data_IF_168173487713
#
_entry.id   IF_168173487713
#
_cell.length_a   1.000
_cell.length_b   1.000
_cell.length_c   1.000
_cell.angle_alpha   90.00
_cell.angle_beta   90.00
_cell.angle_gamma   90.00
#
_symmetry.space_group_name_H-M   'P 1'
#
loop_
_entity.id
_entity.type
_entity.pdbx_description
1 polymer ?
#
# COMPACT_ATOMS: atom_id res chain seq x y z
N UNK A 1 22.59 2.38 18.19
CA UNK A 1 23.52 3.62 19.21
C UNK A 1 24.08 4.12 17.58
N UNK A 2 23.20 5.61 17.93
CA UNK A 2 23.18 6.73 17.09
C UNK A 2 24.39 7.54 17.18
N UNK A 3 25.45 7.02 16.23
CA UNK A 3 26.43 7.72 15.94
C UNK A 3 26.13 9.39 15.84
N UNK A 4 26.95 10.25 16.80
CA UNK A 4 26.23 11.36 16.51
C UNK A 4 27.16 12.39 15.53
N UNK A 5 26.40 12.28 14.28
CA UNK A 5 26.95 12.68 13.11
C UNK A 5 27.24 14.58 13.28
N UNK A 6 28.93 14.81 12.93
CA UNK A 6 29.81 15.53 13.20
C UNK A 6 30.24 16.16 11.19
N UNK A 7 30.65 17.44 11.67
CA UNK A 7 31.16 18.01 10.27
C UNK A 7 32.40 17.31 10.50
N UNK A 8 32.99 16.79 10.99
CA UNK A 8 34.47 16.56 11.81
C UNK A 8 34.57 14.84 11.22
N UNK A 9 33.45 14.24 11.51
CA UNK A 9 32.87 12.74 11.19
C UNK A 9 32.92 12.74 9.55
N UNK A 10 32.16 13.40 9.10
CA UNK A 10 31.99 13.32 7.62
C UNK A 10 33.01 13.60 7.48
N UNK A 11 34.22 14.83 7.62
CA UNK A 11 35.43 14.96 6.66
C UNK A 11 36.08 13.36 7.14
N UNK A 12 36.74 13.42 8.36
CA UNK A 12 37.05 11.90 8.35
C UNK A 12 37.10 10.86 7.25
N UNK A 13 35.55 10.32 7.59
CA UNK A 13 34.95 9.44 6.75
C UNK A 13 35.50 9.91 4.94
N UNK A 14 34.95 11.10 4.35
CA UNK A 14 35.58 11.38 3.29
C UNK A 14 37.02 11.52 2.94
N UNK A 15 37.76 11.23 3.88
CA UNK A 15 39.38 10.94 3.02
C UNK A 15 39.59 10.19 3.32
N UNK A 16 38.98 8.83 3.22
CA UNK A 16 38.73 7.76 2.61
C UNK A 16 38.51 7.10 1.49
N UNK A 17 37.93 8.20 0.63
CA UNK A 17 36.90 8.15 -0.53
C UNK A 17 37.32 8.68 -1.51
N UNK A 18 37.46 8.06 -2.37
CA UNK A 18 38.36 8.68 -3.81
C UNK A 18 37.91 9.53 -4.42
N UNK A 19 38.24 10.79 -4.41
CA UNK A 19 36.55 12.00 -5.19
C UNK A 19 36.64 11.79 -6.79
N UNK A 20 37.47 10.55 -7.54
CA UNK A 20 37.44 10.66 -8.49
C UNK A 20 36.64 9.34 -8.94
N UNK A 21 35.58 9.37 -8.35
CA UNK A 21 34.35 8.35 -8.64
C UNK A 21 33.69 8.52 -9.68
N UNK A 22 33.04 7.72 -10.36
CA UNK A 22 32.11 7.85 -11.46
C UNK A 22 31.13 8.49 -10.91
N UNK A 23 30.55 9.37 -12.02
CA UNK A 23 29.66 10.77 -11.59
C UNK A 23 28.70 10.51 -10.77
N UNK A 24 27.91 9.41 -10.86
CA UNK A 24 26.67 9.12 -10.55
C UNK A 24 27.10 8.49 -8.95
N UNK A 25 28.46 8.09 -8.50
CA UNK A 25 28.88 8.03 -7.37
C UNK A 25 29.23 8.98 -6.50
N UNK A 26 29.87 10.05 -7.33
CA UNK A 26 30.09 11.22 -6.71
C UNK A 26 29.24 12.21 -6.39
N UNK A 27 27.92 12.01 -7.24
CA UNK A 27 26.42 12.45 -6.97
C UNK A 27 26.42 12.20 -5.73
N UNK A 28 25.77 11.06 -5.50
CA UNK A 28 25.77 10.06 -4.55
C UNK A 28 26.29 10.48 -3.00
N UNK A 29 27.54 10.86 -3.11
CA UNK A 29 27.96 11.45 -1.97
C UNK A 29 27.64 13.02 -1.79
N UNK A 30 27.41 13.75 -2.77
CA UNK A 30 26.79 14.81 -2.55
C UNK A 30 25.77 14.97 -2.19
N UNK A 31 24.82 13.70 -2.45
CA UNK A 31 23.30 13.85 -2.06
C UNK A 31 23.44 13.60 -0.42
N UNK A 32 24.42 12.44 -0.32
CA UNK A 32 24.35 11.86 1.37
C UNK A 32 24.92 13.01 2.22
N UNK A 33 25.50 14.20 1.62
CA UNK A 33 26.03 15.02 2.98
C UNK A 33 24.92 15.97 2.66
N UNK A 34 24.15 16.31 1.61
CA UNK A 34 23.06 17.36 2.04
C UNK A 34 22.11 16.69 2.35
N UNK A 35 21.97 15.29 2.65
CA UNK A 35 20.43 15.04 3.31
C UNK A 35 20.90 15.52 4.89
N UNK A 36 22.03 15.55 5.46
CA UNK A 36 22.57 15.84 6.92
C UNK A 36 22.76 17.62 7.27
N UNK A 37 23.48 17.96 6.06
CA UNK A 37 23.82 19.25 6.17
C UNK A 37 23.65 20.07 4.87
N UNK A 38 22.24 20.31 4.48
CA UNK A 38 21.53 21.40 3.37
C UNK A 38 22.44 22.61 3.04
N UNK A 39 23.04 23.10 4.10
CA UNK A 39 23.29 24.24 3.87
C UNK A 39 24.93 24.61 3.60
N UNK A 40 25.84 25.56 4.06
CA UNK A 40 26.45 26.07 3.33
C UNK A 40 28.13 25.15 4.06
N UNK A 41 27.61 24.75 5.17
CA UNK A 41 28.54 23.43 5.81
C UNK A 41 28.64 22.63 4.98
N UNK A 42 27.65 21.87 4.49
CA UNK A 42 27.77 20.40 3.49
C UNK A 42 27.99 20.97 2.08
N UNK A 43 27.74 21.98 1.78
CA UNK A 43 28.29 22.67 0.38
C UNK A 43 30.13 22.76 0.85
N UNK A 44 30.63 22.71 1.70
CA UNK A 44 32.15 23.13 1.99
C UNK A 44 32.93 21.86 1.64
N UNK A 45 31.99 20.87 2.57
CA UNK A 45 32.72 19.29 2.94
C UNK A 45 32.45 18.87 1.60
N UNK A 46 31.64 18.99 0.30
CA UNK A 46 31.45 18.58 -1.05
C UNK A 46 32.57 18.96 -1.64
N UNK A 47 32.62 20.59 -1.87
CA UNK A 47 33.57 21.04 -2.65
C UNK A 47 34.93 20.73 -2.22
N UNK A 48 35.14 20.67 -0.83
CA UNK A 48 36.63 20.44 -0.34
C UNK A 48 37.26 19.27 -0.85
N UNK A 49 36.05 17.83 -0.70
CA UNK A 49 36.04 16.54 -0.81
C UNK A 49 36.91 16.20 -2.29
N UNK A 50 35.50 17.24 -3.35
CA UNK A 50 36.00 16.68 -4.69
C UNK A 50 37.08 17.39 -5.02
N UNK A 51 37.62 18.46 -4.77
CA UNK A 51 38.54 19.16 -5.05
C UNK A 51 40.01 18.10 -4.47
N UNK A 52 39.71 16.98 -4.16
CA UNK A 52 40.88 16.31 -3.89
C UNK A 52 41.34 15.50 -5.05
N UNK A 53 40.24 16.02 -6.34
CA UNK A 53 40.46 14.93 -7.76
C UNK A 53 41.27 15.75 -8.47
N UNK A 54 42.22 14.68 -9.60
CA UNK A 54 43.04 15.53 -10.37
C UNK A 54 42.22 16.56 -11.26
N UNK A 55 40.51 15.52 -11.91
CA UNK A 55 39.92 16.18 -12.71
C UNK A 55 38.72 17.18 -12.06
N UNK A 56 39.08 17.80 -10.88
CA UNK A 56 38.08 18.43 -10.49
C UNK A 56 37.70 19.59 -11.25
N UNK A 57 36.26 19.96 -11.57
CA UNK A 57 35.75 21.11 -11.91
C UNK A 57 34.97 22.15 -10.60
N UNK A 58 35.46 23.41 -10.41
CA UNK A 58 34.77 23.98 -9.30
C UNK A 58 33.80 24.41 -9.70
N UNK A 59 32.96 24.60 -11.23
CA UNK A 59 31.76 25.08 -11.56
C UNK A 59 30.95 23.89 -11.85
N UNK A 60 31.39 23.07 -12.03
CA UNK A 60 30.40 21.58 -11.94
C UNK A 60 29.91 21.19 -10.47
N UNK A 61 31.04 21.04 -9.42
CA UNK A 61 31.02 20.77 -8.55
C UNK A 61 29.58 21.71 -7.59
N UNK A 62 29.92 22.67 -7.90
CA UNK A 62 28.77 23.91 -7.76
C UNK A 62 27.48 23.78 -8.13
N UNK A 63 27.37 23.50 -9.31
CA UNK A 63 26.36 23.19 -10.27
C UNK A 63 25.30 22.02 -9.67
N UNK A 64 26.22 20.73 -9.47
CA UNK A 64 25.95 19.92 -8.80
C UNK A 64 25.09 20.12 -7.69
N UNK A 65 25.95 20.82 -6.45
CA UNK A 65 25.46 21.22 -4.86
C UNK A 65 23.62 21.71 -5.30
N UNK A 66 24.03 22.53 -6.22
CA UNK A 66 22.46 23.33 -6.71
C UNK A 66 21.61 22.37 -6.77
N UNK A 67 21.86 21.30 -7.62
CA UNK A 67 20.70 20.46 -8.79
C UNK A 67 20.41 19.26 -7.48
N UNK A 68 21.11 18.60 -6.92
CA UNK A 68 20.78 17.74 -5.95
C UNK A 68 19.71 17.60 -4.79
N UNK A 69 18.92 16.69 -4.08
CA UNK A 69 17.76 17.56 -3.73
C UNK A 69 17.88 16.72 -1.96
N UNK A 70 18.09 17.05 -1.06
CA UNK A 70 17.96 16.33 0.01
C UNK A 70 16.45 15.88 -0.02
N UNK A 71 16.74 14.35 0.14
CA UNK A 71 15.58 13.26 0.11
C UNK A 71 15.93 12.32 -0.88
N UNK A 72 15.95 11.54 -1.19
CA UNK A 72 16.00 10.98 -1.89
C UNK A 72 15.99 8.76 -1.99
N UNK A 73 16.46 8.59 -0.69
CA UNK A 73 16.96 7.53 -0.69
C UNK A 73 17.94 7.38 -0.17
N UNK A 74 19.17 8.11 -0.66
CA UNK A 74 20.04 8.54 -0.15
C UNK A 74 20.32 9.38 0.87
N UNK A 75 20.85 8.40 2.04
CA UNK A 75 21.36 9.37 3.09
C UNK A 75 22.88 9.13 4.36
N UNK A 76 23.18 9.93 5.17
CA UNK A 76 24.33 10.00 5.37
C UNK A 76 25.09 8.48 5.63
N UNK A 77 23.87 7.75 6.45
CA UNK A 77 24.44 6.02 5.87
C UNK A 77 24.66 5.44 4.50
N UNK A 78 25.09 6.06 3.92
CA UNK A 78 25.65 5.62 1.99
C UNK A 78 26.79 6.28 2.41
N UNK A 79 27.29 7.50 2.85
CA UNK A 79 28.68 7.60 2.59
C UNK A 79 28.91 6.60 3.54
N UNK A 80 28.68 7.26 5.00
CA UNK A 80 29.40 6.06 5.98
C UNK A 80 29.89 4.34 5.33
N UNK A 81 28.96 4.34 4.65
CA UNK A 81 29.35 2.63 4.16
C UNK A 81 30.27 3.02 2.96
N UNK A 82 30.14 3.71 2.50
CA UNK A 82 30.95 3.90 1.08
C UNK A 82 32.49 4.17 1.77
N UNK A 83 32.30 4.79 2.89
CA UNK A 83 33.74 5.23 3.48
C UNK A 83 34.11 4.11 4.05
N UNK A 84 33.32 3.05 4.98
CA UNK A 84 33.81 1.80 5.11
C UNK A 84 34.46 0.71 4.20
N UNK A 85 33.95 0.75 3.00
CA UNK A 85 34.09 -0.47 2.19
C UNK A 85 35.59 0.83 1.61
N UNK A 86 36.50 1.74 1.70
CA UNK A 86 37.76 2.09 1.48
C UNK A 86 38.12 2.63 3.11
N UNK A 87 37.74 1.80 4.19
CA UNK A 87 38.54 1.52 4.92
C UNK A 87 38.74 2.12 6.53
N UNK A 88 37.70 3.08 6.14
CA UNK A 88 37.31 3.97 7.20
C UNK A 88 36.60 3.13 8.80
N UNK A 89 36.95 3.48 9.43
CA UNK A 89 36.39 2.92 10.97
C UNK A 89 35.75 3.65 11.91
N UNK A 90 34.45 3.78 11.99
CA UNK A 90 34.01 4.61 13.07
C UNK A 90 34.56 4.88 14.62
N UNK A 91 34.79 6.13 15.13
CA UNK A 91 35.28 6.18 15.95
C UNK A 91 34.38 5.01 16.73
N UNK A 92 34.68 4.27 17.78
CA UNK A 92 33.88 3.99 19.05
C UNK A 92 33.43 5.28 19.79
N UNK A 93 32.19 5.75 19.92
CA UNK A 93 32.13 6.66 21.19
C UNK A 93 32.45 6.40 22.46
N UNK A 94 33.41 7.57 23.05
CA UNK A 94 34.38 7.57 24.24
C UNK A 94 33.12 7.56 25.51
N UNK A 95 31.80 7.75 25.01
CA UNK A 95 30.70 7.97 26.14
C UNK A 95 29.54 7.21 25.61
N UNK A 96 29.23 6.60 26.44
CA UNK A 96 27.63 5.84 25.84
C UNK A 96 26.52 7.49 25.83
N UNK A 97 26.20 7.58 24.61
CA UNK A 97 25.23 8.66 25.04
C UNK A 97 24.18 8.49 26.24
N UNK A 98 24.08 9.61 27.10
CA UNK A 98 23.21 9.56 28.25
C UNK A 98 21.68 9.66 27.16
N UNK A 99 20.85 8.97 27.74
CA UNK A 99 19.66 8.39 26.92
C UNK A 99 19.10 10.09 27.32
N UNK A 100 17.86 10.50 26.57
CA UNK A 100 17.27 11.80 27.08
C UNK A 100 16.95 11.88 27.71
N UNK A 101 16.57 13.02 28.98
CA UNK A 101 15.80 13.36 29.69
C UNK A 101 14.46 12.64 29.68
N UNK A 102 13.42 12.16 30.63
CA UNK A 102 12.43 12.15 30.46
C UNK A 102 11.27 13.07 29.70
N UNK A 103 12.16 14.64 30.17
CA UNK A 103 11.38 15.89 30.13
C UNK A 103 11.56 16.18 28.12
N UNK A 104 12.68 15.87 27.80
CA UNK A 104 13.10 15.99 26.33
C UNK A 104 12.66 14.61 26.02
N UNK A 105 12.29 13.66 25.97
CA UNK A 105 11.42 12.88 25.61
C UNK A 105 9.83 13.20 25.07
N UNK A 106 9.62 13.68 26.20
CA UNK A 106 8.02 14.25 26.74
C UNK A 106 8.13 14.88 25.66
N UNK A 107 8.68 16.35 25.41
CA UNK A 107 8.97 17.43 24.56
C UNK A 107 8.88 17.13 23.63
N UNK A 108 9.67 16.21 22.64
CA UNK A 108 9.81 15.81 21.70
C UNK A 108 8.25 15.05 20.93
N UNK A 109 7.64 14.89 21.80
CA UNK A 109 6.32 14.04 21.70
C UNK A 109 5.48 14.93 21.27
N UNK A 110 5.48 15.59 22.44
CA UNK A 110 4.26 17.18 21.96
C UNK A 110 4.49 17.62 21.00
N UNK A 111 6.27 17.96 20.52
CA UNK A 111 5.95 18.64 19.09
C UNK A 111 5.70 18.11 17.60
N UNK A 112 6.39 16.75 18.10
CA UNK A 112 5.54 15.82 16.97
C UNK A 112 3.81 15.64 17.01
N UNK A 113 3.39 15.74 18.02
CA UNK A 113 1.85 15.76 17.98
C UNK A 113 1.35 16.75 17.43
N UNK A 114 2.28 18.26 18.14
CA UNK A 114 1.80 19.30 17.64
C UNK A 114 1.80 19.62 15.73
N UNK A 115 3.06 18.82 15.56
CA UNK A 115 3.03 19.36 13.83
C UNK A 115 2.11 18.13 13.40
N UNK A 116 1.84 17.18 13.49
CA UNK A 116 0.63 16.09 13.44
C UNK A 116 -0.71 16.49 13.05
N UNK A 117 -0.80 17.42 14.00
CA UNK A 117 -2.36 18.17 14.06
C UNK A 117 -2.31 19.07 13.42
N UNK A 118 -1.19 19.98 12.76
CA UNK A 118 -1.27 20.87 11.92
C UNK A 118 -1.05 20.72 10.91
N UNK A 119 -0.51 19.75 10.23
CA UNK A 119 -0.08 18.92 8.96
C UNK A 119 -1.93 18.10 8.79
N UNK A 120 -2.53 17.80 9.85
CA UNK A 120 -4.02 17.39 9.75
C UNK A 120 -4.77 18.54 9.14
N UNK A 121 -4.58 19.67 9.95
CA UNK A 121 -5.74 20.75 9.75
C UNK A 121 -5.32 21.51 8.34
N UNK A 122 -4.07 21.15 8.10
CA UNK A 122 -3.74 22.01 6.54
C UNK A 122 -4.49 20.85 5.69
N UNK A 123 -4.18 19.98 5.99
CA UNK A 123 -5.07 18.56 5.12
C UNK A 123 -6.43 18.67 4.87
N UNK A 124 -6.93 18.81 5.98
CA UNK A 124 -8.39 19.17 6.20
C UNK A 124 -9.10 20.33 5.33
N UNK A 125 -8.35 21.52 5.62
CA UNK A 125 -8.46 22.87 5.24
C UNK A 125 -8.57 22.92 3.64
N UNK A 126 -7.00 21.69 2.95
CA UNK A 126 -7.21 21.80 1.37
C UNK A 126 -8.65 20.93 0.69
N UNK A 127 -8.60 19.91 1.93
CA UNK A 127 -9.89 19.19 1.26
C UNK A 127 -11.27 19.83 0.99
N UNK A 128 -11.41 20.52 2.30
CA UNK A 128 -12.16 21.41 2.47
C UNK A 128 -12.56 22.72 1.42
N UNK A 129 -11.62 23.09 0.97
CA UNK A 129 -11.63 23.90 -0.51
C UNK A 129 -11.73 23.31 -1.66
N UNK A 130 -11.10 22.33 -1.53
CA UNK A 130 -11.39 21.37 -2.67
C UNK A 130 -12.73 20.85 -3.36
N UNK A 131 -13.38 20.73 -1.77
CA UNK A 131 -15.09 20.14 -2.28
C UNK A 131 -15.55 20.99 -2.09
N UNK A 132 -15.29 22.47 -1.96
CA UNK A 132 -16.55 23.61 -2.30
C UNK A 132 -16.23 23.58 -4.02
N UNK A 133 -15.11 23.61 -4.65
CA UNK A 133 -14.47 23.94 -5.63
C UNK A 133 -15.10 23.14 -6.38
N UNK A 134 -14.78 21.64 -6.05
CA UNK A 134 -15.80 20.66 -6.83
C UNK A 134 -17.84 20.96 -7.11
N UNK A 135 -17.90 21.47 -5.99
CA UNK A 135 -19.73 21.51 -5.81
C UNK A 135 -19.63 23.27 -7.16
N UNK A 136 -19.24 23.64 -6.88
CA UNK A 136 -18.68 25.51 -7.94
C UNK A 136 -19.02 24.51 -9.11
N UNK A 137 -18.26 23.68 -9.48
CA UNK A 137 -17.80 23.01 -10.80
C UNK A 137 -18.87 22.72 -11.40
N UNK A 138 -19.38 21.70 -10.43
CA UNK A 138 -20.36 20.30 -10.51
C UNK A 138 -22.08 21.20 -10.59
N UNK A 139 -22.11 22.13 -9.80
CA UNK A 139 -23.14 22.78 -10.06
C UNK A 139 -23.47 23.11 -11.58
N UNK A 140 -22.57 24.52 -12.08
CA UNK A 140 -21.76 25.10 -13.21
C UNK A 140 -22.48 23.88 -14.72
N UNK A 141 -21.93 23.11 -14.43
CA UNK A 141 -21.51 21.68 -15.78
C UNK A 141 -23.64 21.13 -15.92
N UNK A 142 -23.41 20.75 -17.22
CA UNK A 142 -24.68 19.91 -17.36
C UNK A 142 -24.98 18.76 -17.52
N UNK A 143 -26.22 18.10 -17.20
CA UNK A 143 -26.30 16.80 -17.15
C UNK A 143 -26.40 16.03 -18.02
N UNK A 144 -26.54 17.10 -19.40
CA UNK A 144 -26.92 16.00 -20.94
C UNK A 144 -25.75 17.09 -21.40
N UNK A 145 -24.94 16.14 -22.64
CA UNK A 145 -23.88 16.58 -23.27
C UNK A 145 -23.48 15.74 -24.10
N UNK A 146 -22.21 15.79 -24.66
CA UNK A 146 -21.75 14.66 -25.89
C UNK A 146 -20.12 15.21 -25.21
N UNK A 147 -19.54 13.81 -25.07
CA UNK A 147 -18.11 14.11 -24.62
C UNK A 147 -17.30 13.10 -25.52
N UNK A 148 -16.35 13.06 -25.89
CA UNK A 148 -15.21 12.55 -26.89
C UNK A 148 -14.96 11.15 -26.17
N UNK A 149 -14.62 11.32 -24.75
CA UNK A 149 -14.03 10.38 -24.26
C UNK A 149 -15.26 9.13 -23.68
N UNK A 150 -16.34 9.33 -23.46
CA UNK A 150 -17.93 8.13 -23.94
C UNK A 150 -17.77 7.67 -24.94
N UNK A 151 -17.97 8.43 -26.33
CA UNK A 151 -17.88 7.88 -27.80
C UNK A 151 -16.70 6.94 -27.68
N UNK A 152 -14.96 7.28 -27.49
CA UNK A 152 -14.38 6.56 -27.69
C UNK A 152 -14.31 5.29 -27.16
N UNK A 153 -14.49 4.96 -26.07
CA UNK A 153 -15.30 4.40 -25.30
C UNK A 153 -15.92 2.98 -25.11
N UNK A 154 -16.88 3.98 -25.83
CA UNK A 154 -18.14 2.87 -27.03
C UNK A 154 -19.54 3.11 -25.27
N UNK A 155 -19.16 3.86 -23.93
CA UNK A 155 -19.92 3.80 -22.86
C UNK A 155 -21.00 5.09 -22.70
N UNK A 156 -22.11 4.83 -22.30
CA UNK A 156 -22.91 5.87 -21.89
C UNK A 156 -22.38 6.62 -20.59
N UNK A 157 -23.12 7.76 -20.51
CA UNK A 157 -23.20 8.57 -19.32
C UNK A 157 -24.04 8.68 -18.27
N UNK A 158 -23.13 7.70 -16.85
CA UNK A 158 -24.01 7.54 -15.88
C UNK A 158 -23.37 8.13 -14.13
N UNK A 159 -24.20 8.37 -14.51
CA UNK A 159 -24.45 10.11 -12.93
C UNK A 159 -22.99 11.10 -13.07
N UNK A 160 -22.76 11.29 -14.11
CA UNK A 160 -21.55 12.47 -14.88
C UNK A 160 -21.86 13.50 -15.20
N UNK A 161 -21.54 14.67 -15.25
CA UNK A 161 -21.83 15.88 -15.78
C UNK A 161 -21.04 16.75 -16.89
N UNK A 162 -20.78 17.44 -17.77
CA UNK A 162 -20.25 17.63 -18.93
C UNK A 162 -19.91 19.43 -18.54
N UNK A 163 -18.75 19.91 -18.37
CA UNK A 163 -17.97 20.94 -18.28
C UNK A 163 -18.29 22.04 -19.39
N UNK A 164 -18.31 22.80 -19.50
CA UNK A 164 -18.79 23.98 -20.39
C UNK A 164 -16.82 23.96 -21.36
N UNK A 165 -16.09 23.76 -20.46
CA UNK A 165 -15.04 23.38 -21.51
C UNK A 165 -14.53 21.79 -22.35
N UNK A 166 -15.85 21.00 -22.23
CA UNK A 166 -15.93 19.85 -22.68
C UNK A 166 -15.26 18.75 -21.77
N UNK A 167 -14.90 19.14 -20.81
CA UNK A 167 -14.65 18.02 -19.88
C UNK A 167 -15.76 17.01 -19.59
N UNK A 168 -15.25 15.89 -19.40
CA UNK A 168 -16.49 14.86 -18.16
C UNK A 168 -16.04 14.71 -16.90
N UNK A 169 -16.98 15.70 -16.31
CA UNK A 169 -16.75 15.46 -14.94
C UNK A 169 -17.39 14.15 -14.33
N UNK A 170 -16.55 13.18 -13.23
CA UNK A 170 -16.90 12.21 -12.22
C UNK A 170 -16.99 12.94 -11.24
N UNK A 171 -18.37 12.71 -10.20
CA UNK A 171 -17.60 12.87 -8.78
C UNK A 171 -17.76 12.24 -7.88
N UNK A 172 -16.25 12.52 -7.10
CA UNK A 172 -15.83 11.78 -6.04
C UNK A 172 -16.54 11.58 -4.97
N UNK A 173 -17.57 10.96 -3.97
CA UNK A 173 -17.92 11.19 -3.23
C UNK A 173 -18.07 10.05 -1.86
N UNK A 174 -18.26 10.61 -0.55
CA UNK A 174 -18.29 9.68 0.43
C UNK A 174 -19.45 8.95 0.43
N UNK A 175 -20.08 8.19 1.25
CA UNK A 175 -20.64 7.14 2.03
C UNK A 175 -22.10 7.65 2.12
N UNK A 176 -21.99 8.94 2.91
CA UNK A 176 -23.35 9.81 3.03
C UNK A 176 -23.63 11.05 1.83
N UNK A 177 -23.03 10.65 0.77
CA UNK A 177 -23.01 10.85 -0.67
C UNK A 177 -22.48 12.60 -1.11
N UNK A 178 -21.65 13.10 -0.17
CA UNK A 178 -21.47 14.39 0.04
C UNK A 178 -19.92 14.05 -0.79
N UNK A 179 -19.77 15.48 -2.26
CA UNK A 179 -18.93 15.58 -3.26
C UNK A 179 -17.74 15.80 -2.49
N UNK A 180 -16.59 15.30 -2.59
CA UNK A 180 -14.81 15.67 -2.05
C UNK A 180 -14.44 16.23 -2.86
N UNK A 181 -14.58 15.59 -4.42
CA UNK A 181 -13.57 15.56 -5.73
C UNK A 181 -14.33 15.51 -6.73
N UNK A 182 -13.36 16.19 -7.91
CA UNK A 182 -13.82 15.44 -9.42
C UNK A 182 -12.39 14.99 -10.06
N UNK A 183 -13.14 14.14 -10.24
CA UNK A 183 -12.28 13.66 -11.61
C UNK A 183 -12.79 14.63 -13.18
N UNK A 184 -11.93 15.18 -13.61
CA UNK A 184 -12.17 16.04 -14.86
C UNK A 184 -11.29 15.10 -15.69
N UNK A 185 -11.79 14.56 -16.92
CA UNK A 185 -11.92 13.49 -18.08
C UNK A 185 -11.66 14.74 -19.65
N UNK A 186 -10.70 14.94 -19.64
CA UNK A 186 -10.43 15.65 -20.92
C UNK A 186 -11.49 15.09 -22.06
N UNK A 187 -11.99 15.76 -22.76
CA UNK A 187 -11.96 15.36 -24.21
C UNK A 187 -11.25 14.54 -25.11
N UNK A 188 -9.69 14.59 -25.26
CA UNK A 188 -8.44 14.44 -25.69
C UNK A 188 -7.71 13.71 -24.90
N UNK A 189 -6.89 12.97 -25.43
CA UNK A 189 -5.41 12.57 -24.55
C UNK A 189 -4.56 13.78 -24.78
N UNK A 190 -3.69 14.84 -23.81
CA UNK A 190 -2.69 15.45 -24.28
C UNK A 190 -1.58 14.41 -24.71
N UNK A 191 -0.57 14.86 -25.13
CA UNK A 191 0.36 13.89 -26.21
C UNK A 191 1.65 13.22 -25.22
N UNK A 192 1.79 14.34 -23.79
CA UNK A 192 2.42 14.33 -22.98
C UNK A 192 2.41 14.03 -21.30
N UNK A 193 0.80 13.28 -21.29
CA UNK A 193 -0.23 13.86 -19.89
C UNK A 193 -1.03 12.45 -19.99
N UNK A 194 -1.49 12.68 -18.94
CA UNK A 194 -3.28 11.91 -18.45
C UNK A 194 -4.67 12.68 -19.13
N UNK A 195 -5.51 11.95 -20.13
CA UNK A 195 -6.93 12.63 -19.98
C UNK A 195 -7.14 13.18 -18.62
N UNK A 196 -7.10 12.37 -17.37
CA UNK A 196 -7.93 12.27 -15.97
C UNK A 196 -6.92 12.95 -15.13
N UNK A 197 -7.71 13.96 -14.51
CA UNK A 197 -6.82 14.61 -13.47
C UNK A 197 -8.01 14.95 -12.07
N UNK A 198 -7.79 14.92 -11.18
CA UNK A 198 -8.46 15.48 -10.02
C UNK A 198 -7.97 16.77 -9.45
N UNK A 199 -9.23 17.79 -8.82
CA UNK A 199 -8.64 18.75 -8.25
C UNK A 199 -7.47 18.64 -7.03
N UNK A 200 -6.69 19.33 -7.44
CA UNK A 200 -5.79 19.30 -6.35
C UNK A 200 -5.82 19.69 -4.99
N UNK A 201 -5.40 19.04 -4.13
CA UNK A 201 -5.38 18.76 -2.75
C UNK A 201 -7.22 18.08 -2.07
N UNK A 202 -7.70 17.53 -3.51
CA UNK A 202 -8.87 16.72 -3.18
C UNK A 202 -8.58 15.46 -2.42
N UNK A 203 -10.22 14.82 -2.07
CA UNK A 203 -9.64 13.77 -0.79
C UNK A 203 -10.36 12.72 -2.06
N UNK A 204 -9.58 12.00 -1.94
CA UNK A 204 -9.95 10.53 -3.05
C UNK A 204 -10.17 9.26 -2.28
N UNK A 205 -9.11 9.16 -1.35
CA UNK A 205 -9.34 8.00 -0.43
C UNK A 205 -10.29 7.03 0.14
N UNK A 206 -10.93 6.02 0.20
CA UNK A 206 -12.06 5.54 0.14
C UNK A 206 -13.20 6.21 -0.40
N UNK A 207 -13.12 7.31 -1.25
CA UNK A 207 -14.57 7.45 -1.59
C UNK A 207 -14.35 6.87 -3.17
N UNK A 208 -16.00 6.81 -3.64
CA UNK A 208 -16.53 6.43 -4.94
C UNK A 208 -17.19 7.39 -5.51
N UNK A 209 -17.73 6.67 -6.91
CA UNK A 209 -18.76 6.99 -7.92
C UNK A 209 -19.51 5.50 -8.02
N UNK A 210 -20.59 6.45 -8.27
CA UNK A 210 -21.78 4.73 -8.90
C UNK A 210 -22.82 5.51 -10.18
N UNK A 211 -21.75 4.46 -10.48
CA UNK A 211 -22.83 3.56 -12.23
C UNK A 211 -23.51 2.87 -11.73
N UNK A 212 -25.27 3.46 -11.80
CA UNK A 212 -26.24 2.82 -11.34
C UNK A 212 -26.37 2.77 -9.51
N UNK A 213 -28.10 2.81 -9.90
CA UNK A 213 -28.31 2.93 -8.20
C UNK A 213 -27.88 2.04 -7.19
N UNK A 214 -27.20 1.44 -6.02
CA UNK A 214 -27.19 0.74 -5.42
C UNK A 214 -28.38 0.81 -4.36
N UNK A 215 -29.47 1.26 -4.08
CA UNK A 215 -30.43 1.24 -3.44
C UNK A 215 -31.16 -0.70 -3.76
N UNK A 216 -30.95 -1.32 -2.70
CA UNK A 216 -31.62 -2.30 -2.39
C UNK A 216 -30.81 -3.86 -3.23
N UNK A 217 -29.74 -3.36 -3.70
CA UNK A 217 -28.64 -4.46 -4.40
C UNK A 217 -28.38 -5.54 -3.87
N UNK A 218 -28.55 -6.65 -4.10
CA UNK A 218 -27.75 -7.76 -3.76
C UNK A 218 -26.40 -8.25 -3.73
N UNK A 219 -26.12 -7.15 -5.15
CA UNK A 219 -24.92 -8.03 -5.80
C UNK A 219 -24.65 -6.39 -6.16
N UNK A 220 -23.17 -5.93 -6.11
CA UNK A 220 -22.55 -4.26 -6.14
C UNK A 220 -21.26 -4.89 -6.57
N UNK A 221 -20.82 -4.10 -7.92
CA UNK A 221 -19.39 -4.23 -8.60
C UNK A 221 -18.43 -3.36 -7.62
N UNK A 222 -17.10 -3.79 -7.94
CA UNK A 222 -16.02 -2.21 -7.71
C UNK A 222 -15.32 -2.39 -8.54
N UNK A 223 -14.82 -1.20 -9.75
CA UNK A 223 -14.08 -1.26 -10.89
C UNK A 223 -12.87 0.13 -10.47
N UNK A 224 -11.71 0.30 -11.43
CA UNK A 224 -10.90 1.08 -10.91
C UNK A 224 -11.64 2.29 -11.91
N UNK A 225 -11.49 2.00 -12.91
CA UNK A 225 -11.77 2.94 -13.83
C UNK A 225 -13.56 3.24 -14.36
N UNK A 226 -13.52 4.75 -14.64
CA UNK A 226 -14.72 4.69 -14.81
C UNK A 226 -15.53 4.22 -16.18
N UNK A 227 -14.86 4.14 -17.33
CA UNK A 227 -14.92 3.38 -18.23
C UNK A 227 -15.27 1.81 -17.94
N UNK A 228 -14.63 1.29 -16.95
CA UNK A 228 -14.33 -0.25 -16.95
C UNK A 228 -15.70 -0.23 -15.89
N UNK A 229 -16.12 0.62 -15.29
CA UNK A 229 -17.55 0.71 -14.59
C UNK A 229 -18.88 0.95 -15.57
N UNK A 230 -18.85 1.80 -16.10
CA UNK A 230 -19.74 2.07 -17.01
C UNK A 230 -19.78 1.05 -17.79
N UNK A 231 -18.81 0.03 -18.69
CA UNK A 231 -19.06 -1.32 -19.13
C UNK A 231 -19.95 -2.34 -18.32
N UNK A 232 -19.07 -2.48 -17.30
CA UNK A 232 -20.02 -3.01 -16.30
C UNK A 232 -21.01 -3.04 -16.26
N UNK A 233 -21.55 -1.98 -15.80
CA UNK A 233 -23.14 -1.63 -15.54
C UNK A 233 -23.94 -1.69 -16.74
N UNK A 234 -23.61 -1.67 -18.08
CA UNK A 234 -24.19 -1.54 -19.36
C UNK A 234 -24.44 -2.97 -19.38
N UNK A 235 -23.21 -4.01 -19.20
CA UNK A 235 -23.48 -5.50 -19.36
C UNK A 235 -23.88 -6.33 -18.68
N UNK A 236 -24.06 -5.64 -17.14
CA UNK A 236 -24.70 -6.66 -16.05
C UNK A 236 -25.72 -5.86 -15.61
N UNK A 237 -26.30 -4.83 -15.60
CA UNK A 237 -27.18 -4.12 -14.74
C UNK A 237 -27.42 -3.39 -13.32
N UNK A 238 -25.97 -4.00 -13.19
CA UNK A 238 -25.73 -4.51 -11.38
C UNK A 238 -24.91 -2.70 -11.01
N UNK A 239 -25.54 -2.29 -9.99
CA UNK A 239 -24.46 -1.08 -10.23
C UNK A 239 -22.90 -0.75 -9.19
N UNK A 240 -22.30 -0.18 -10.16
CA UNK A 240 -20.75 -0.43 -9.85
C UNK A 240 -20.06 0.90 -9.35
N UNK A 241 -19.34 0.56 -7.98
CA UNK A 241 -18.58 1.67 -7.75
C UNK A 241 -17.38 1.90 -8.02
N UNK A 242 -16.99 3.14 -8.94
CA UNK A 242 -15.60 3.33 -9.37
C UNK A 242 -14.59 3.77 -8.30
N UNK A 243 -13.47 3.40 -8.00
CA UNK A 243 -12.76 3.06 -7.24
C UNK A 243 -11.61 4.57 -7.67
N UNK A 244 -11.62 4.56 -9.01
CA UNK A 244 -11.09 5.44 -9.42
C UNK A 244 -9.19 5.24 -9.95
N UNK A 245 -8.52 4.38 -9.25
CA UNK A 245 -7.36 3.32 -8.83
C UNK A 245 -7.48 2.32 -8.10
N UNK A 246 -6.24 1.32 -8.42
CA UNK A 246 -6.14 0.08 -7.90
C UNK A 246 -5.77 0.30 -6.09
N UNK A 247 -5.00 1.16 -5.85
CA UNK A 247 -4.78 1.84 -4.88
C UNK A 247 -6.23 2.28 -3.61
N UNK A 248 -7.15 2.36 -3.95
CA UNK A 248 -8.25 2.71 -3.58
C UNK A 248 -9.16 1.74 -2.77
N UNK A 249 -9.18 0.45 -3.92
CA UNK A 249 -9.84 -0.16 -3.78
C UNK A 249 -10.18 -1.12 -2.67
N UNK A 250 -9.04 -1.31 -2.26
CA UNK A 250 -9.31 -2.17 -0.50
C UNK A 250 -10.16 -0.86 -0.22
N UNK A 251 -9.65 0.50 0.01
CA UNK A 251 -10.61 1.66 0.69
C UNK A 251 -12.16 1.36 0.67
N UNK A 252 -12.23 1.71 -0.86
CA UNK A 252 -13.75 1.26 -1.06
C UNK A 252 -14.68 0.57 -0.84
N UNK A 253 -14.17 -1.19 -1.03
CA UNK A 253 -14.42 -2.25 -0.85
C UNK A 253 -14.52 -2.42 0.83
N UNK A 254 -13.89 -1.61 1.62
CA UNK A 254 -14.14 -1.89 3.14
C UNK A 254 -15.16 -0.72 3.39
N UNK A 255 -15.50 0.14 2.89
CA UNK A 255 -16.38 0.94 3.29
C UNK A 255 -18.04 0.73 2.79
N UNK A 256 -18.09 -0.03 1.33
CA UNK A 256 -18.99 -0.38 1.25
C UNK A 256 -19.13 -1.53 1.75
N UNK A 257 -18.59 -2.86 2.32
CA UNK A 257 -19.10 -3.53 3.01
C UNK A 257 -19.33 -3.15 4.45
N UNK A 258 -18.88 -1.83 4.85
CA UNK A 258 -19.94 -1.48 6.31
C UNK A 258 -21.24 -1.46 5.82
N UNK A 259 -21.49 -0.17 4.74
CA UNK A 259 -23.01 -0.04 4.38
C UNK A 259 -23.80 -1.42 3.74
N UNK A 260 -22.85 -2.08 2.87
CA UNK A 260 -24.13 -2.92 2.16
C UNK A 260 -23.43 -4.49 2.65
N UNK A 261 -23.81 -4.80 3.92
CA UNK A 261 -23.41 -5.86 4.95
C UNK A 261 -24.19 -7.25 4.20
N UNK A 262 -25.00 -7.46 3.43
CA UNK A 262 -25.28 -8.28 2.54
C UNK A 262 -25.18 -8.50 1.57
N UNK A 263 -24.70 -7.41 0.66
CA UNK A 263 -24.57 -7.63 -0.58
C UNK A 263 -23.11 -8.99 -1.02
N UNK A 264 -23.13 -9.23 -2.05
CA UNK A 264 -21.86 -9.56 -2.69
C UNK A 264 -20.82 -8.46 -3.14
N UNK A 265 -19.91 -8.39 -2.24
CA UNK A 265 -19.20 -7.12 -3.19
C UNK A 265 -18.10 -8.13 -4.53
N UNK A 266 -18.07 -7.91 -5.60
CA UNK A 266 -17.43 -8.18 -6.58
C UNK A 266 -16.15 -7.29 -7.48
N UNK A 267 -15.47 -7.50 -7.24
CA UNK A 267 -14.12 -6.91 -6.98
C UNK A 267 -13.83 -7.17 -9.09
N UNK A 268 -13.99 -6.12 -9.80
CA UNK A 268 -13.57 -6.43 -11.18
C UNK A 268 -12.45 -5.30 -11.20
N UNK A 269 -11.39 -6.47 -11.00
CA UNK A 269 -9.80 -5.86 -11.56
C UNK A 269 -9.19 -5.70 -12.70
N UNK A 270 -8.40 -5.40 -12.95
CA UNK A 270 -7.54 -4.76 -13.95
C UNK A 270 -6.78 -5.98 -14.44
N UNK A 271 -6.19 -6.45 -15.79
CA UNK A 271 -5.39 -7.51 -16.26
C UNK A 271 -3.62 -6.77 -16.55
N UNK A 272 -3.28 -6.83 -15.57
CA UNK A 272 -2.12 -5.64 -16.09
C UNK A 272 -0.63 -6.49 -16.87
N UNK A 273 -0.85 -7.44 -17.84
CA UNK A 273 0.03 -8.26 -18.15
C UNK A 273 1.26 -7.57 -18.54
N UNK A 274 1.22 -6.52 -19.05
CA UNK A 274 2.30 -5.51 -20.10
C UNK A 274 3.21 -5.46 -18.71
N UNK A 275 2.42 -5.05 -17.60
CA UNK A 275 3.60 -5.23 -16.50
C UNK A 275 3.96 -5.67 -15.70
N UNK A 276 3.14 -6.80 -15.24
CA UNK A 276 3.67 -8.04 -14.98
C UNK A 276 4.80 -8.77 -15.96
N UNK A 277 5.12 -8.69 -17.45
CA UNK A 277 5.75 -9.31 -17.96
C UNK A 277 7.08 -8.09 -17.92
N UNK A 278 7.37 -7.01 -17.35
CA UNK A 278 8.19 -6.55 -16.89
C UNK A 278 8.56 -6.04 -15.84
N UNK A 279 7.75 -6.51 -14.74
CA UNK A 279 8.28 -6.23 -13.48
C UNK A 279 7.89 -7.44 -12.79
N UNK A 280 7.35 -8.80 -12.94
CA UNK A 280 7.27 -10.01 -12.68
C UNK A 280 5.72 -9.95 -12.03
N UNK A 281 5.40 -8.63 -11.70
CA UNK A 281 3.91 -8.29 -10.38
C UNK A 281 2.65 -7.95 -11.80
N UNK A 282 1.61 -8.72 -11.51
CA UNK A 282 0.49 -8.22 -11.56
C UNK A 282 -0.33 -7.49 -10.71
N UNK A 283 0.15 -6.07 -10.93
CA UNK A 283 -0.73 -5.26 -9.81
C UNK A 283 -1.89 -4.80 -9.92
N UNK A 284 -2.78 -4.68 -11.11
CA UNK A 284 -4.31 -5.34 -10.80
C UNK A 284 -5.04 -6.29 -10.37
N UNK A 285 -4.43 -7.69 -11.00
CA UNK A 285 -4.93 -8.57 -10.49
C UNK A 285 -4.57 -8.34 -8.79
N UNK A 286 -3.53 -8.34 -8.08
CA UNK A 286 -3.04 -8.79 -6.77
C UNK A 286 -3.57 -8.15 -5.77
N UNK A 287 -4.03 -6.84 -6.50
CA UNK A 287 -4.77 -5.41 -5.45
C UNK A 287 -6.10 -5.80 -5.39
N UNK A 288 -6.78 -6.49 -7.03
CA UNK A 288 -8.10 -6.61 -7.01
C UNK A 288 -8.51 -7.61 -5.59
N UNK A 289 -8.07 -8.94 -5.96
CA UNK A 289 -7.99 -10.17 -5.16
C UNK A 289 -7.78 -10.00 -3.69
N UNK A 290 -6.98 -8.92 -3.37
CA UNK A 290 -6.58 -8.83 -2.02
C UNK A 290 -7.76 -7.82 -1.42
N UNK A 291 -8.21 -7.12 -2.11
CA UNK A 291 -9.55 -6.22 -1.94
C UNK A 291 -10.86 -7.28 -1.50
N UNK A 292 -11.15 -7.81 -2.80
CA UNK A 292 -12.25 -9.07 -2.84
C UNK A 292 -12.12 -9.94 -1.29
N UNK A 293 -10.74 -10.49 -1.16
CA UNK A 293 -10.44 -11.29 0.14
C UNK A 293 -10.45 -10.87 1.58
N UNK A 294 -10.04 -9.43 1.34
CA UNK A 294 -10.82 -8.84 2.77
C UNK A 294 -12.01 -8.41 2.91
N UNK A 295 -12.81 -8.10 2.08
CA UNK A 295 -14.32 -8.26 2.45
C UNK A 295 -14.93 -9.65 2.12
N UNK A 296 -14.26 -10.57 2.41
CA UNK A 296 -15.06 -11.81 1.61
C UNK A 296 -16.65 -11.91 0.68
N UNK A 297 -16.01 -11.04 -0.87
CA UNK A 297 -16.06 -10.91 -2.11
C UNK A 297 -15.81 -11.74 -2.75
N UNK A 298 -15.54 -11.60 -4.00
CA UNK A 298 -15.18 -12.32 -5.24
C UNK A 298 -14.33 -11.05 -6.12
N UNK A 299 -13.20 -11.58 -6.45
CA UNK A 299 -12.28 -11.05 -7.62
C UNK A 299 -12.71 -11.63 -9.05
N UNK A 300 -12.54 -11.09 -10.18
CA UNK A 300 -12.93 -10.96 -11.48
C UNK A 300 -12.03 -10.25 -11.84
N UNK A 301 -11.39 -11.13 -13.32
CA UNK A 301 -10.60 -10.31 -14.16
C UNK A 301 -10.88 -10.43 -15.72
N UNK A 302 -10.78 -9.76 -16.65
CA UNK A 302 -10.84 -9.89 -18.09
C UNK A 302 -10.62 -10.98 -18.64
N UNK A 303 -11.28 -11.52 -19.60
CA UNK A 303 -10.59 -12.73 -20.54
C UNK A 303 -10.70 -12.05 -21.47
N UNK A 304 -9.64 -13.09 -22.43
CA UNK A 304 -9.62 -12.84 -24.25
C UNK A 304 -9.38 -11.47 -25.12
N UNK A 305 -8.48 -10.44 -23.99
CA UNK A 305 -7.92 -9.40 -24.22
C UNK A 305 -7.29 -9.15 -25.51
N UNK A 306 -7.70 -8.26 -25.94
CA UNK A 306 -6.58 -7.68 -27.34
C UNK A 306 -4.87 -7.55 -26.50
N UNK A 307 -4.26 -7.43 -27.88
CA UNK A 307 -2.99 -7.09 -27.10
C UNK A 307 -2.83 -5.61 -26.78
N UNK A 308 -2.20 -5.34 -25.50
CA UNK A 308 -2.33 -3.97 -24.96
C UNK A 308 -3.33 -3.86 -24.20
N UNK A 309 -4.38 -4.79 -24.43
CA UNK A 309 -5.96 -4.42 -23.53
C UNK A 309 -5.42 -4.81 -22.10
N UNK A 310 -6.05 -4.19 -20.97
CA UNK A 310 -6.29 -4.38 -19.51
C UNK A 310 -7.38 -4.90 -18.77
N UNK A 311 -8.42 -3.92 -19.61
CA UNK A 311 -9.85 -3.82 -18.88
C UNK A 311 -11.03 -4.28 -19.12
N UNK A 312 -11.97 -4.48 -18.37
CA UNK A 312 -13.34 -4.67 -18.79
C UNK A 312 -13.86 -3.78 -19.72
N UNK A 313 -13.65 -2.86 -19.95
CA UNK A 313 -13.74 -1.32 -21.41
C UNK A 313 -12.99 -2.24 -22.44
N UNK A 314 -11.89 -2.43 -22.36
CA UNK A 314 -11.25 -3.44 -23.28
C UNK A 314 -11.71 -4.25 -24.05
N UNK A 315 -11.82 -4.96 -22.93
CA UNK A 315 -12.56 -6.63 -23.27
C UNK A 315 -14.34 -6.44 -23.79
N UNK A 316 -14.82 -5.55 -23.44
CA UNK A 316 -16.24 -4.70 -24.29
C UNK A 316 -16.06 -4.00 -25.37
N UNK A 317 -14.63 -3.37 -25.67
CA UNK A 317 -14.89 -3.49 -27.24
C UNK A 317 -14.25 -3.92 -28.07
N UNK A 318 -13.50 -5.30 -27.63
CA UNK A 318 -13.31 -6.46 -28.48
C UNK A 318 -14.43 -7.66 -28.82
N UNK A 319 -15.17 -7.70 -27.95
CA UNK A 319 -16.17 -8.68 -28.06
C UNK A 319 -17.58 -8.28 -27.16
N UNK A 320 -17.91 -7.20 -26.57
CA UNK A 320 -19.07 -6.31 -26.66
C UNK A 320 -19.77 -7.09 -25.41
N UNK A 321 -20.58 -6.10 -25.02
CA UNK A 321 -21.14 -6.22 -23.71
C UNK A 321 -22.04 -7.78 -23.40
N UNK A 322 -21.96 -8.60 -24.50
CA UNK A 322 -22.58 -9.82 -23.52
C UNK A 322 -21.90 -10.83 -23.16
N UNK A 323 -20.34 -10.49 -23.82
CA UNK A 323 -18.98 -11.56 -23.10
C UNK A 323 -18.95 -10.92 -21.85
N UNK A 324 -18.76 -9.83 -21.73
CA UNK A 324 -18.75 -8.87 -19.66
C UNK A 324 -19.32 -9.57 -19.07
N UNK A 325 -20.90 -9.25 -19.46
CA UNK A 325 -21.86 -9.98 -18.76
C UNK A 325 -21.83 -11.60 -18.30
N UNK A 326 -21.54 -12.25 -19.42
CA UNK A 326 -21.46 -13.58 -19.19
C UNK A 326 -20.29 -14.35 -18.03
N UNK A 327 -19.22 -13.09 -18.54
CA UNK A 327 -18.60 -13.81 -17.51
C UNK A 327 -18.23 -13.65 -16.41
N UNK A 328 -19.29 -12.01 -15.97
CA UNK A 328 -19.32 -12.03 -14.27
C UNK A 328 -20.35 -12.14 -14.03
N UNK A 329 -21.27 -13.01 -14.71
CA UNK A 329 -22.56 -13.49 -14.36
C UNK A 329 -22.51 -15.50 -14.07
N UNK A 330 -21.42 -16.13 -14.86
CA UNK A 330 -20.59 -17.24 -14.41
C UNK A 330 -19.85 -16.86 -13.46
N UNK A 331 -19.08 -16.11 -13.01
CA UNK A 331 -18.23 -16.04 -12.07
C UNK A 331 -19.11 -15.69 -10.37
N UNK A 332 -19.90 -14.97 -10.83
CA UNK A 332 -21.37 -14.92 -9.56
C UNK A 332 -21.76 -16.17 -9.18
N UNK A 333 -22.86 -16.90 -10.29
CA UNK A 333 -23.48 -17.74 -10.06
C UNK A 333 -22.52 -19.35 -9.50
N UNK A 334 -21.26 -19.55 -10.17
CA UNK A 334 -20.10 -20.24 -9.93
C UNK A 334 -19.79 -19.86 -7.73
N UNK A 335 -19.85 -18.65 -7.74
CA UNK A 335 -19.96 -17.99 -6.26
C UNK A 335 -21.10 -18.70 -5.26
N UNK A 336 -21.99 -18.47 -5.79
CA UNK A 336 -23.30 -18.47 -5.07
C UNK A 336 -23.41 -19.89 -4.84
N UNK A 337 -23.05 -20.81 -6.13
CA UNK A 337 -23.45 -22.28 -5.99
C UNK A 337 -22.51 -22.93 -4.91
N UNK A 338 -21.28 -22.38 -5.15
CA UNK A 338 -20.08 -23.18 -3.96
C UNK A 338 -20.43 -22.36 -2.44
N UNK A 339 -20.92 -21.81 -2.04
CA UNK A 339 -21.45 -21.03 -1.04
C UNK A 339 -22.49 -22.23 -0.34
N UNK A 340 -23.45 -22.54 -1.34
CA UNK A 340 -24.70 -23.06 -1.17
C UNK A 340 -24.14 -24.38 -0.51
N UNK A 341 -23.49 -25.03 -1.44
CA UNK A 341 -22.83 -26.06 -1.26
C UNK A 341 -22.06 -26.76 0.19
N UNK A 342 -21.22 -25.27 0.37
CA UNK A 342 -20.84 -25.23 1.80
C UNK A 342 -21.89 -25.49 3.00
N UNK A 343 -22.61 -24.76 2.90
CA UNK A 343 -24.27 -24.89 4.00
C UNK A 343 -24.84 -26.33 3.38
N UNK A 344 -24.79 -27.00 2.72
CA UNK A 344 -25.45 -28.08 2.61
C UNK A 344 -24.49 -29.08 2.77
N UNK A 345 -23.02 -28.83 3.34
CA UNK A 345 -22.23 -30.76 3.64
C UNK A 345 -22.78 -30.66 4.84
N UNK A 346 -23.45 -31.44 5.00
CA UNK A 346 -23.76 -31.77 6.46
C UNK A 346 -22.39 -32.21 7.36
N UNK A 347 -22.43 -31.10 8.23
CA UNK A 347 -21.75 -31.44 9.45
C UNK A 347 -22.53 -32.48 10.07
N UNK A 348 -21.93 -34.13 9.34
CA UNK A 348 -22.45 -35.25 10.01
C UNK A 348 -20.55 -35.65 11.08
N UNK A 349 -21.19 -35.14 11.90
CA UNK A 349 -20.36 -35.67 13.02
C UNK A 349 -21.70 -35.73 14.23
N UNK A 350 -22.72 -36.13 14.28
CA UNK A 350 -22.60 -36.79 15.69
C UNK A 350 -21.81 -36.64 16.86
N UNK A 351 -22.18 -35.84 17.71
CA UNK A 351 -21.03 -36.15 19.06
C UNK A 351 -20.93 -37.57 19.10
N UNK A 352 -20.40 -38.51 18.87
CA UNK A 352 -19.78 -39.81 19.23
C UNK A 352 -18.97 -38.96 20.39
N UNK A 353 -19.41 -39.63 21.78
CA UNK A 353 -18.18 -39.40 22.80
C UNK A 353 -16.60 -39.52 22.47
N UNK A 354 -16.17 -38.50 22.40
CA UNK A 354 -14.81 -38.73 22.17
C UNK A 354 -14.56 -37.92 23.77
N UNK A 355 -14.06 -38.48 24.64
CA UNK A 355 -13.14 -38.70 25.49
C UNK A 355 -12.06 -37.50 24.46
N UNK A 356 -11.60 -36.45 25.48
CA UNK A 356 -10.27 -35.76 24.22
C UNK A 356 -9.26 -36.76 24.42
N UNK A 357 -7.93 -36.64 23.24
CA UNK A 357 -7.22 -37.94 23.28
C UNK A 357 -6.62 -37.10 24.17
N UNK A 358 -5.99 -38.46 24.97
CA UNK A 358 -4.96 -38.11 25.95
C UNK A 358 -3.92 -37.66 25.94
N UNK A 359 -3.02 -36.13 26.42
CA UNK A 359 -2.05 -35.67 25.33
C UNK A 359 -1.08 -36.72 24.92
N UNK A 360 -0.56 -36.82 23.74
CA UNK A 360 0.46 -37.42 23.56
C UNK A 360 1.68 -37.19 24.77
N UNK A 361 2.82 -37.98 24.76
CA UNK A 361 4.07 -37.66 26.00
C UNK A 361 4.27 -36.32 24.48
N UNK A 362 5.07 -35.85 25.41
CA UNK A 362 5.96 -34.36 24.96
C UNK A 362 6.64 -34.96 24.42
N UNK A 363 6.88 -35.86 22.80
CA UNK A 363 7.85 -35.71 22.53
C UNK A 363 7.72 -34.09 21.27
N UNK A 364 8.78 -33.15 20.96
CA UNK A 364 8.92 -32.29 21.07
C UNK A 364 8.61 -32.46 19.24
N UNK A 365 7.77 -31.54 19.24
CA UNK A 365 7.60 -31.38 17.77
C UNK A 365 8.46 -30.41 16.53
N UNK A 366 9.43 -31.12 16.01
CA UNK A 366 10.47 -30.26 15.07
C UNK A 366 9.48 -29.36 14.02
N UNK A 367 9.64 -27.97 13.65
CA UNK A 367 9.39 -27.15 12.84
C UNK A 367 11.10 -27.00 12.29
N UNK A 368 11.09 -27.42 11.27
CA UNK A 368 12.48 -27.00 10.44
C UNK A 368 12.61 -24.91 10.52
N UNK A 369 13.27 -24.35 10.62
CA UNK A 369 14.47 -24.48 11.66
C UNK A 369 14.09 -24.80 13.01
N UNK A 370 13.08 -24.90 13.78
CA UNK A 370 12.40 -24.69 15.40
C UNK A 370 11.80 -26.35 15.83
N UNK A 371 12.59 -25.71 16.66
CA UNK A 371 12.00 -26.89 18.11
C UNK A 371 11.35 -26.31 18.79
N UNK A 372 10.53 -27.17 19.26
CA UNK A 372 9.26 -26.52 20.70
C UNK A 372 9.20 -28.13 22.04
N UNK A 373 9.54 -27.63 22.83
CA UNK A 373 9.85 -28.52 23.69
C UNK A 373 9.15 -27.71 25.19
N UNK A 374 9.42 -28.44 26.46
CA UNK A 374 8.96 -27.84 27.69
C UNK A 374 10.00 -26.49 28.15
N UNK A 375 11.02 -26.70 27.65
CA UNK A 375 11.68 -25.36 28.11
C UNK A 375 11.32 -24.26 27.04
N UNK A 376 10.96 -24.14 25.78
CA UNK A 376 10.82 -23.15 24.80
C UNK A 376 10.59 -23.39 23.78
N UNK A 377 10.78 -22.40 22.60
CA UNK A 377 10.98 -22.54 21.28
C UNK A 377 12.49 -22.57 21.11
N UNK A 378 13.01 -23.14 20.16
CA UNK A 378 14.91 -23.06 20.06
C UNK A 378 14.66 -23.10 18.24
N UNK A 379 15.76 -21.94 17.91
CA UNK A 379 15.97 -22.32 16.91
C UNK A 379 17.32 -23.02 15.86
N UNK A 380 17.26 -23.88 15.56
CA UNK A 380 18.68 -24.63 15.05
C UNK A 380 18.83 -24.38 13.64
N UNK A 381 19.96 -23.92 13.86
CA UNK A 381 20.82 -22.98 12.38
C UNK A 381 21.70 -23.82 11.80
N UNK A 382 22.60 -23.25 10.64
CA UNK A 382 23.58 -23.89 10.27
C UNK A 382 24.63 -22.80 9.97
N UNK A 383 25.85 -22.97 10.17
CA UNK A 383 27.22 -21.54 10.05
C UNK A 383 27.61 -21.49 8.45
N UNK A 384 28.48 -20.76 8.25
CA UNK A 384 28.35 -20.25 6.74
C UNK A 384 29.43 -21.69 5.82
N UNK A 385 29.52 -22.47 6.69
CA UNK A 385 29.96 -23.99 6.53
C UNK A 385 29.23 -25.12 6.27
N UNK A 386 28.01 -24.60 6.66
CA UNK A 386 26.34 -26.16 6.86
C UNK A 386 26.80 -26.84 7.68
N UNK A 387 27.64 -26.52 9.07
CA UNK A 387 27.33 -27.22 10.39
C UNK A 387 26.23 -27.23 10.84
N UNK A 388 26.14 -27.58 11.60
CA UNK A 388 24.88 -27.35 12.92
C UNK A 388 25.37 -26.45 13.95
N UNK A 389 24.69 -25.49 14.12
CA UNK A 389 24.94 -24.64 15.44
C UNK A 389 24.44 -25.07 16.32
N UNK A 390 24.61 -24.94 17.36
CA UNK A 390 24.11 -25.34 19.16
C UNK A 390 22.47 -24.09 18.94
N UNK A 391 21.73 -25.22 19.64
CA UNK A 391 19.61 -24.92 19.47
C UNK A 391 20.14 -23.49 20.02
N UNK A 392 19.75 -22.47 19.80
CA UNK A 392 19.61 -21.03 20.35
C UNK A 392 17.94 -21.14 20.83
N UNK A 393 17.96 -21.06 22.11
CA UNK A 393 16.45 -20.29 22.79
C UNK A 393 15.97 -19.12 22.46
N UNK A 394 15.39 -19.39 22.09
CA UNK A 394 13.95 -17.89 21.39
C UNK A 394 13.29 -17.34 22.37
N UNK A 395 12.37 -17.95 22.59
CA UNK A 395 11.17 -17.56 23.70
C UNK A 395 11.03 -18.98 24.50
N UNK A 396 9.98 -18.97 25.57
CA UNK A 396 9.40 -19.77 26.73
C UNK A 396 8.30 -20.76 25.38
N UNK A 397 8.06 -21.42 26.07
CA UNK A 397 6.95 -22.30 25.27
C UNK A 397 5.31 -21.23 25.19
N UNK A 398 5.18 -21.38 24.06
CA UNK A 398 3.94 -20.57 23.30
C UNK A 398 3.22 -21.53 22.90
N UNK A 399 2.00 -22.00 23.77
CA UNK A 399 0.72 -22.52 23.66
C UNK A 399 -0.40 -21.71 23.15
N UNK A 400 -0.50 -22.24 21.49
CA UNK A 400 -1.87 -21.49 21.64
C UNK A 400 -3.38 -22.10 22.04
N UNK A 401 -4.12 -21.73 22.76
CA UNK A 401 -5.03 -21.62 23.90
C UNK A 401 -6.61 -21.88 22.82
N UNK A 402 -6.79 -20.55 21.86
CA UNK A 402 -7.30 -20.62 21.22
C UNK A 402 -7.78 -19.70 19.89
N UNK A 403 -8.57 -19.56 18.88
CA UNK A 403 -8.66 -18.80 18.11
C UNK A 403 -9.77 -17.92 18.45
N UNK A 404 -9.17 -16.53 18.55
CA UNK A 404 -9.43 -15.33 19.37
C UNK A 404 -10.57 -14.18 17.80
N UNK A 405 -11.41 -13.46 18.05
CA UNK A 405 -12.10 -12.68 17.66
C UNK A 405 -12.60 -11.76 18.21
N UNK A 406 -12.10 -10.26 17.32
CA UNK A 406 -12.39 -9.23 17.92
C UNK A 406 -13.84 -8.87 18.46
N UNK A 407 -14.41 -8.09 18.96
CA UNK A 407 -16.05 -7.40 19.69
C UNK A 407 -16.74 -7.37 18.19
N UNK A 408 -16.18 -6.48 16.95
CA UNK A 408 -16.68 -6.46 15.71
C UNK A 408 -16.86 -7.77 14.74
N UNK A 409 -15.83 -8.87 15.16
CA UNK A 409 -16.00 -10.06 14.80
C UNK A 409 -15.11 -10.13 13.45
N UNK A 410 -14.59 -8.76 13.08
CA UNK A 410 -13.57 -8.71 11.92
C UNK A 410 -11.96 -8.80 11.87
N UNK A 411 -11.51 -8.77 12.87
CA UNK A 411 -9.92 -9.61 13.35
C UNK A 411 -10.37 -10.80 13.51
N UNK A 412 -8.98 -12.02 13.16
CA UNK A 412 -9.11 -13.15 13.47
C UNK A 412 -7.73 -13.03 13.91
N UNK A 413 -7.50 -13.55 15.78
CA UNK A 413 -6.10 -14.16 16.59
C UNK A 413 -5.82 -15.20 16.93
N UNK A 414 -5.15 -14.87 17.60
CA UNK A 414 -4.36 -16.27 18.63
C UNK A 414 -4.46 -16.02 19.74
N UNK A 415 -5.18 -16.70 20.89
CA UNK A 415 -4.62 -16.49 22.79
C UNK A 415 -3.38 -17.16 22.41
N UNK A 416 -2.73 -16.70 22.81
CA UNK A 416 -1.42 -17.31 23.65
C UNK A 416 -1.36 -17.13 24.88
N UNK A 417 -0.84 -18.63 25.45
CA UNK A 417 -0.43 -18.47 26.83
C UNK A 417 1.15 -18.79 26.59
N UNK A 418 1.89 -18.12 27.52
CA UNK A 418 3.41 -18.49 27.83
C UNK A 418 4.49 -18.12 29.14
N UNK A 419 5.26 -18.03 29.65
CA UNK A 419 5.56 -17.60 30.80
C UNK A 419 6.24 -16.33 30.62
N UNK A 420 6.41 -15.28 31.50
CA UNK A 420 7.64 -13.92 31.15
C UNK A 420 8.85 -14.43 31.71
N UNK A 421 10.17 -13.86 31.62
CA UNK A 421 11.19 -14.11 31.84
C UNK A 421 11.40 -14.43 33.39
N UNK A 422 10.55 -14.33 34.61
CA UNK A 422 10.17 -14.82 35.66
C UNK A 422 9.33 -15.77 36.30
N UNK A 423 8.74 -16.68 34.87
CA UNK A 423 8.06 -17.73 35.24
C UNK A 423 6.74 -17.45 35.23
N UNK A 424 6.26 -16.31 35.61
CA UNK A 424 5.02 -16.13 35.57
C UNK A 424 3.77 -16.42 34.30
N UNK A 425 2.78 -17.38 34.50
CA UNK A 425 1.84 -17.10 33.15
C UNK A 425 1.57 -15.79 32.79
N UNK A 426 1.61 -15.67 31.27
CA UNK A 426 0.57 -14.29 30.83
C UNK A 426 -0.07 -15.22 29.91
N UNK A 427 -0.88 -14.53 29.15
CA UNK A 427 -1.52 -14.68 28.30
C UNK A 427 -1.72 -13.14 27.06
N UNK A 428 -1.89 -13.47 25.75
CA UNK A 428 -1.32 -12.19 24.56
C UNK A 428 -2.97 -12.55 23.32
N UNK A 429 -4.01 -11.91 23.19
CA UNK A 429 -4.34 -12.35 22.03
C UNK A 429 -3.48 -11.71 21.14
N UNK A 430 -2.86 -12.31 20.56
CA UNK A 430 -2.38 -11.74 19.30
C UNK A 430 -3.38 -11.69 17.86
N UNK A 431 -3.10 -10.64 17.24
CA UNK A 431 -4.16 -10.41 15.93
C UNK A 431 -3.04 -11.04 14.78
N UNK A 432 -3.67 -12.18 14.17
CA UNK A 432 -3.71 -12.72 12.72
C UNK A 432 -2.90 -11.84 11.93
N UNK A 433 -2.77 -10.73 11.55
CA UNK A 433 -2.07 -9.92 11.15
C UNK A 433 -0.85 -9.76 11.40
N UNK A 434 -0.28 -9.99 12.65
CA UNK A 434 1.27 -10.10 13.12
C UNK A 434 1.70 -10.88 12.75
N UNK A 435 1.43 -12.11 12.49
CA UNK A 435 2.79 -13.45 11.29
C UNK A 435 2.01 -13.08 9.77
N UNK A 436 1.87 -11.95 9.23
CA UNK A 436 2.24 -11.69 7.92
C UNK A 436 3.29 -10.88 7.30
#
# INVERSE_FOLDING_TARGET
MTTHITPDLIRAALAHIPANLAREDWARVGMAIKSEFPDTTGQDLFEAWSATADNHDPRATRSTWRSIKAGGGVGIGTLLHLAKEHGFVLPKPTEAPQPPSPEVLAQREREKAERQRAEQAQQEAAHAAAAADALGQWEAASTTGHSPYLTRKGVHAHGVRFAPDGCLLVPVRDAAGKLWNLQRIAPERPADGTDKLFLKGGRKSGLWHWCGDPAGALVLLVAEGYATAASLHEATGYPVAVAFDAGNLAHVTKALRQQHRAALLVVCGDDDRATEARTGTNTGRVKAEAAARAVRGLAVLPEGLPDGGSDFNDMHQAQGLDAVGALVGEAIAAHQAGQAQALQSPTSTTPADHEPPANPPAEGRAFDPFTVDDAGVWHSGVDKEGQPKPPMWVCSRLDVQALTRDQDGAGWGYLLAFADPLGKPKQWAMPARMLS
#
